data_IF_309821637062
#
_entry.id   IF_309821637062
#
_cell.length_a   1.000
_cell.length_b   1.000
_cell.length_c   1.000
_cell.angle_alpha   90.00
_cell.angle_beta   90.00
_cell.angle_gamma   90.00
#
_symmetry.space_group_name_H-M   'P 1'
#
loop_
_entity.id
_entity.type
_entity.pdbx_description
1 polymer ?
#
# COMPACT_ATOMS: atom_id res chain seq x y z
N UNK A 1 -35.60 -1.23 15.33
CA UNK A 1 -34.58 -2.42 16.15
C UNK A 1 -34.71 -3.50 16.56
N UNK A 2 -34.21 -3.72 17.65
CA UNK A 2 -35.03 -5.12 18.65
C UNK A 2 -35.80 -4.55 19.50
N UNK A 3 -36.50 -5.24 20.03
CA UNK A 3 -37.49 -4.77 21.22
C UNK A 3 -38.63 -5.73 21.36
N UNK A 4 -39.52 -5.55 22.27
CA UNK A 4 -41.12 -6.11 22.13
C UNK A 4 -41.78 -5.17 21.62
N UNK A 5 -42.97 -5.61 20.59
CA UNK A 5 -43.70 -4.93 19.79
C UNK A 5 -45.27 -5.71 20.38
N UNK A 6 -45.61 -4.87 21.40
CA UNK A 6 -46.67 -5.11 21.97
C UNK A 6 -48.47 -4.51 21.48
N UNK A 7 -49.34 -5.71 20.80
CA UNK A 7 -50.41 -5.49 20.98
C UNK A 7 -51.10 -5.75 22.13
N UNK A 8 -52.24 -4.68 22.20
CA UNK A 8 -53.40 -5.00 23.42
C UNK A 8 -55.03 -5.31 22.52
N UNK A 9 -55.20 -5.70 22.96
CA UNK A 9 -56.37 -6.02 22.59
C UNK A 9 -57.84 -5.90 23.66
N UNK A 10 -58.66 -4.94 23.50
CA UNK A 10 -60.01 -4.94 24.63
C UNK A 10 -60.83 -5.12 24.73
N UNK A 11 -61.49 -5.87 24.95
CA UNK A 11 -62.65 -6.54 24.97
C UNK A 11 -64.24 -5.97 25.78
N UNK A 12 -65.23 -5.31 25.76
CA UNK A 12 -65.99 -4.97 26.69
C UNK A 12 -67.59 -5.93 26.36
N UNK A 13 -67.40 -6.39 27.17
CA UNK A 13 -69.18 -7.53 26.99
C UNK A 13 -70.13 -5.99 27.10
N UNK A 14 -71.79 -6.62 27.48
CA UNK A 14 -72.73 -5.96 26.73
C UNK A 14 -72.81 -5.55 28.46
N UNK A 15 -72.62 -5.44 29.40
CA UNK A 15 -72.97 -4.60 30.67
C UNK A 15 -72.10 -3.26 31.12
N UNK A 16 -70.88 -3.45 30.16
CA UNK A 16 -69.34 -2.59 30.21
C UNK A 16 -68.79 -2.99 30.68
N UNK A 17 -68.21 -4.59 31.21
CA UNK A 17 -67.12 -5.22 31.20
C UNK A 17 -65.91 -5.19 30.43
N UNK A 18 -64.79 -4.83 31.23
CA UNK A 18 -63.63 -4.92 30.06
C UNK A 18 -62.67 -6.05 30.33
N UNK A 19 -62.64 -7.18 29.62
CA UNK A 19 -60.96 -7.70 29.36
C UNK A 19 -60.31 -6.97 28.69
N UNK A 20 -58.92 -7.26 28.75
CA UNK A 20 -57.50 -7.08 28.33
C UNK A 20 -56.77 -8.21 27.69
N UNK A 21 -56.10 -8.61 26.30
CA UNK A 21 -55.60 -9.25 26.30
C UNK A 21 -54.32 -9.11 25.43
N UNK A 22 -52.93 -9.14 25.83
CA UNK A 22 -51.88 -8.54 24.97
C UNK A 22 -50.86 -9.56 24.29
N UNK A 23 -50.44 -9.43 23.14
CA UNK A 23 -49.70 -10.12 22.45
C UNK A 23 -48.37 -9.23 21.71
N UNK A 24 -47.53 -9.99 22.31
CA UNK A 24 -45.99 -9.69 22.28
C UNK A 24 -45.40 -10.26 21.58
N UNK A 25 -45.04 -9.47 20.65
CA UNK A 25 -43.57 -10.09 19.68
C UNK A 25 -42.40 -9.57 20.17
N UNK A 26 -41.05 -10.23 20.05
CA UNK A 26 -39.98 -10.00 20.59
C UNK A 26 -39.59 -10.40 19.46
N UNK A 27 -38.57 -9.03 19.06
CA UNK A 27 -37.83 -8.86 17.96
C UNK A 27 -36.83 -8.96 18.63
N UNK A 28 -35.63 -10.01 17.87
CA UNK A 28 -34.41 -9.97 18.52
C UNK A 28 -33.61 -10.02 17.30
N UNK A 29 -32.47 -9.43 17.09
CA UNK A 29 -31.57 -9.01 15.31
C UNK A 29 -30.50 -10.03 16.04
N UNK A 30 -30.35 -10.71 14.77
CA UNK A 30 -29.07 -11.66 15.06
C UNK A 30 -28.10 -10.97 14.13
N UNK A 31 -26.73 -11.22 14.46
CA UNK A 31 -25.68 -10.95 13.65
C UNK A 31 -25.72 -10.81 12.23
N UNK A 32 -25.19 -9.43 11.91
CA UNK A 32 -25.24 -9.36 10.06
C UNK A 32 -23.67 -10.04 9.70
N UNK A 33 -23.63 -10.43 8.47
CA UNK A 33 -22.87 -11.31 7.53
C UNK A 33 -22.23 -10.20 7.03
N UNK A 34 -20.64 -10.21 7.11
CA UNK A 34 -19.89 -9.20 6.19
C UNK A 34 -19.37 -9.88 5.00
N UNK A 35 -18.90 -9.32 3.44
CA UNK A 35 -18.40 -10.32 2.57
C UNK A 35 -16.91 -10.60 2.71
N UNK A 36 -16.24 -11.09 2.62
CA UNK A 36 -14.35 -11.38 2.62
C UNK A 36 -13.71 -10.38 2.41
N UNK A 37 -12.74 -10.01 3.39
CA UNK A 37 -12.02 -8.94 3.11
C UNK A 37 -11.07 -8.88 2.18
N UNK A 38 -10.52 -7.31 1.80
CA UNK A 38 -10.22 -7.05 0.30
C UNK A 38 -8.86 -7.22 0.53
N UNK A 39 -8.04 -8.04 -0.77
CA UNK A 39 -6.52 -7.73 -0.89
C UNK A 39 -6.11 -7.44 -1.86
N UNK A 40 -5.05 -6.34 -1.88
CA UNK A 40 -4.58 -6.28 -3.18
C UNK A 40 -2.83 -5.83 -3.46
N UNK A 41 -2.24 -6.36 -4.27
CA UNK A 41 -0.49 -6.07 -4.18
C UNK A 41 -0.73 -4.51 -5.04
N UNK A 42 0.18 -3.54 -4.60
CA UNK A 42 0.61 -2.42 -5.30
C UNK A 42 2.29 -2.27 -5.88
N UNK A 43 2.45 -1.86 -6.51
CA UNK A 43 4.41 -1.32 -7.07
C UNK A 43 4.60 -0.28 -6.05
N UNK A 44 3.44 0.71 -5.48
CA UNK A 44 4.37 1.73 -4.69
C UNK A 44 3.07 2.45 -3.53
N UNK A 45 3.48 3.32 -2.97
CA UNK A 45 2.56 3.30 -1.66
C UNK A 45 1.75 4.19 -1.98
N UNK A 46 1.87 5.00 -3.42
CA UNK A 46 0.79 5.90 -3.42
C UNK A 46 -0.03 5.26 -4.08
N UNK A 47 -0.58 4.07 -4.68
CA UNK A 47 -1.64 3.40 -5.28
C UNK A 47 -1.98 2.57 -3.72
N UNK A 48 -1.31 2.52 -3.14
CA UNK A 48 -2.65 2.11 -1.53
C UNK A 48 -3.52 3.13 -1.13
N UNK A 49 -4.32 3.76 -1.85
CA UNK A 49 -5.74 4.52 -1.62
C UNK A 49 -6.90 3.69 -0.89
N UNK A 50 -7.31 4.84 -0.15
CA UNK A 50 -8.70 4.42 0.40
C UNK A 50 -9.18 3.54 -0.46
N UNK A 51 -10.01 2.82 0.09
CA UNK A 51 -11.27 1.82 -0.68
C UNK A 51 -12.91 1.78 -0.51
N UNK A 52 -13.52 1.87 -1.86
CA UNK A 52 -14.70 1.73 -1.30
C UNK A 52 -15.56 0.84 -0.33
N UNK A 53 -15.74 0.77 0.59
CA UNK A 53 -16.18 -0.29 1.50
C UNK A 53 -17.89 -1.01 0.93
N UNK A 54 -17.73 -2.04 0.99
CA UNK A 54 -18.95 -3.03 1.07
C UNK A 54 -20.12 -2.66 1.32
N UNK A 55 -21.32 -2.53 0.48
CA UNK A 55 -22.80 -2.83 0.93
C UNK A 55 -23.11 -3.47 1.98
N UNK A 56 -23.31 -3.41 3.08
CA UNK A 56 -24.38 -4.18 4.03
C UNK A 56 -25.31 -3.97 4.74
N UNK A 57 -25.92 -5.18 4.95
CA UNK A 57 -27.29 -4.75 5.26
C UNK A 57 -27.35 -5.87 6.32
N UNK A 58 -28.63 -5.11 7.24
CA UNK A 58 -29.00 -5.81 8.60
C UNK A 58 -29.80 -7.32 8.03
N UNK A 59 -30.07 -8.00 9.05
CA UNK A 59 -31.51 -8.95 8.60
C UNK A 59 -32.58 -8.74 8.37
N UNK A 60 -33.16 -7.05 8.46
CA UNK A 60 -34.21 -6.65 8.11
C UNK A 60 -33.93 -6.10 6.92
N UNK A 61 -32.84 -5.82 6.17
CA UNK A 61 -32.64 -5.30 4.78
C UNK A 61 -32.41 -3.98 4.95
N UNK A 62 -32.48 -3.42 5.80
CA UNK A 62 -31.34 -1.92 6.15
C UNK A 62 -30.12 -1.94 6.16
N UNK A 63 -29.88 -0.76 5.16
CA UNK A 63 -28.11 -0.43 4.92
C UNK A 63 -27.44 -0.22 6.66
N UNK A 64 -26.77 -0.85 6.52
CA UNK A 64 -25.58 -0.62 7.99
C UNK A 64 -24.82 0.33 7.22
N UNK A 65 -24.23 1.67 7.53
CA UNK A 65 -23.17 2.21 7.01
C UNK A 65 -21.88 2.17 7.77
N UNK A 66 -20.85 1.69 7.35
CA UNK A 66 -19.50 1.59 8.37
C UNK A 66 -19.35 3.33 9.10
N UNK A 67 -18.17 3.15 10.30
CA UNK A 67 -17.36 4.41 9.99
C UNK A 67 -16.91 4.35 9.46
N UNK A 68 -15.94 6.03 9.25
CA UNK A 68 -14.75 6.66 8.26
C UNK A 68 -13.53 5.50 8.75
N UNK A 69 -12.99 4.99 7.51
CA UNK A 69 -11.88 4.38 7.88
C UNK A 69 -11.10 4.72 8.66
N UNK A 70 -9.99 3.55 9.71
CA UNK A 70 -9.38 3.39 10.09
C UNK A 70 -8.20 3.03 9.22
N UNK A 71 -7.11 3.57 9.20
CA UNK A 71 -6.01 3.22 8.67
C UNK A 71 -4.59 2.97 9.19
N UNK A 72 -3.85 1.82 9.33
CA UNK A 72 -2.15 1.67 9.79
C UNK A 72 -1.46 3.06 9.13
N UNK A 73 -0.12 2.94 10.05
CA UNK A 73 0.88 3.61 9.61
C UNK A 73 1.87 3.38 8.24
N UNK A 74 1.31 3.95 7.18
CA UNK A 74 2.22 4.01 5.92
C UNK A 74 3.59 3.57 6.36
N UNK A 75 4.28 2.45 5.59
CA UNK A 75 5.96 1.96 6.01
C UNK A 75 6.54 3.34 4.57
N UNK A 76 7.49 2.86 5.32
CA UNK A 76 8.61 4.22 4.50
C UNK A 76 9.18 3.49 3.39
N UNK A 77 8.95 2.24 2.94
CA UNK A 77 9.14 1.51 1.69
C UNK A 77 8.65 0.72 1.27
N UNK A 78 8.39 0.04 1.73
CA UNK A 78 7.32 -1.66 1.11
C UNK A 78 7.22 -2.41 2.74
N UNK A 79 5.68 -2.61 2.68
CA UNK A 79 5.02 -3.33 3.74
C UNK A 79 3.55 -3.94 3.68
N UNK A 80 2.60 -3.48 4.29
CA UNK A 80 1.21 -3.36 4.44
C UNK A 80 0.21 -2.44 5.03
N UNK A 81 -0.42 -2.09 4.07
CA UNK A 81 -1.19 -0.66 4.44
C UNK A 81 -2.74 -1.34 4.88
N UNK A 82 -3.38 -1.29 5.68
CA UNK A 82 -4.72 -1.97 6.08
C UNK A 82 -5.36 -0.98 6.66
N UNK A 83 -7.17 -0.70 5.58
CA UNK A 83 -8.16 -0.18 6.40
C UNK A 83 -8.68 -0.67 7.20
N UNK A 84 -9.60 -0.40 8.26
CA UNK A 84 -10.50 -1.18 8.40
C UNK A 84 -12.00 -0.12 8.96
N UNK A 85 -12.60 -0.97 8.16
CA UNK A 85 -14.42 -0.46 8.49
C UNK A 85 -14.80 -1.10 9.19
N UNK A 86 -15.06 -0.63 10.33
CA UNK A 86 -16.53 -0.93 12.02
C UNK A 86 -17.84 -0.60 11.34
N UNK A 87 -18.50 -1.53 11.04
CA UNK A 87 -19.94 -1.81 10.79
C UNK A 87 -20.80 -1.89 12.07
N UNK A 88 -21.84 -1.69 11.88
CA UNK A 88 -22.40 -1.63 13.77
C UNK A 88 -24.13 -1.51 13.15
N UNK A 89 -24.82 -2.26 13.65
CA UNK A 89 -26.35 -2.43 13.05
C UNK A 89 -27.24 -1.73 14.54
N UNK A 90 -28.28 -1.80 14.63
CA UNK A 90 -28.89 -0.94 15.38
C UNK A 90 -29.53 -1.73 16.42
N UNK A 91 -28.86 -3.18 16.72
CA UNK A 91 -28.55 -4.01 17.81
C UNK A 91 -27.45 -3.49 18.69
N UNK A 92 -26.65 -2.93 17.91
CA UNK A 92 -25.37 -2.17 18.36
C UNK A 92 -24.49 -3.99 18.50
N UNK A 93 -24.25 -4.78 17.08
CA UNK A 93 -23.95 -5.81 17.15
C UNK A 93 -22.62 -5.09 16.14
N UNK A 94 -21.52 -5.21 16.48
CA UNK A 94 -20.20 -4.95 15.39
C UNK A 94 -19.71 -6.05 14.98
N UNK A 95 -18.92 -5.15 13.50
CA UNK A 95 -18.16 -6.65 13.04
C UNK A 95 -16.81 -5.62 11.89
N UNK A 96 -15.69 -5.52 11.97
CA UNK A 96 -14.85 -5.04 10.76
C UNK A 96 -14.91 -5.89 9.95
N UNK A 97 -14.95 -4.73 8.41
CA UNK A 97 -14.35 -5.51 7.37
C UNK A 97 -12.69 -4.73 6.80
N UNK A 98 -11.62 -5.33 6.23
CA UNK A 98 -10.45 -4.84 6.60
C UNK A 98 -10.29 -4.72 4.55
N UNK A 99 -9.27 -4.09 4.42
CA UNK A 99 -8.60 -4.64 3.54
C UNK A 99 -7.19 -3.73 3.19
N UNK A 100 -6.61 -4.87 2.69
CA UNK A 100 -5.07 -5.06 3.04
C UNK A 100 -4.56 -4.48 1.28
N UNK A 101 -3.59 -3.44 1.51
CA UNK A 101 -2.18 -3.40 0.33
C UNK A 101 -0.95 -3.92 0.73
N UNK A 102 -0.72 -4.90 0.19
CA UNK A 102 0.65 -5.33 0.00
C UNK A 102 1.67 -4.48 -1.07
N UNK A 103 2.66 -3.74 -0.31
CA UNK A 103 3.33 -2.54 -1.00
C UNK A 103 4.28 -3.54 -1.33
N UNK A 104 4.79 -3.43 -2.69
CA UNK A 104 6.29 -4.20 -3.14
C UNK A 104 6.47 -3.86 -4.25
N UNK A 105 7.79 -3.43 -3.89
CA UNK A 105 8.64 -2.17 -5.18
C UNK A 105 8.97 -3.00 -5.60
N UNK A 106 8.84 -2.82 -7.35
CA UNK A 106 9.75 -2.87 -8.71
C UNK A 106 11.06 -2.27 -8.28
N UNK A 107 11.79 -3.52 -9.04
CA UNK A 107 12.94 -2.77 -9.16
C UNK A 107 13.09 -1.85 -10.04
N UNK A 108 14.17 -0.84 -9.85
CA UNK A 108 14.28 0.73 -10.56
C UNK A 108 15.24 -0.25 -11.76
N UNK A 109 15.45 0.65 -13.07
CA UNK A 109 16.34 0.36 -13.76
C UNK A 109 17.11 1.85 -13.95
N UNK A 110 18.69 1.05 -14.57
CA UNK A 110 19.84 2.45 -14.69
C UNK A 110 19.85 2.10 -15.95
N UNK A 111 20.70 3.21 -16.96
CA UNK A 111 20.94 3.61 -18.03
C UNK A 111 21.42 2.27 -18.38
N UNK A 112 21.98 2.45 -19.47
CA UNK A 112 23.24 1.96 -20.41
C UNK A 112 24.61 2.27 -19.71
N UNK A 113 25.39 1.22 -19.30
CA UNK A 113 27.22 2.21 -19.45
C UNK A 113 28.03 2.59 -20.05
N UNK A 114 28.05 3.62 -19.93
CA UNK A 114 28.87 4.50 -20.70
C UNK A 114 30.52 5.05 -20.10
N UNK A 115 31.17 5.13 -21.90
CA UNK A 115 32.53 6.20 -21.70
C UNK A 115 33.04 6.39 -22.50
N UNK A 116 34.12 6.61 -22.31
CA UNK A 116 35.34 7.69 -23.50
C UNK A 116 36.81 7.17 -23.23
N UNK A 117 37.17 7.67 -24.18
CA UNK A 117 38.58 7.39 -24.52
C UNK A 117 39.89 8.92 -24.41
N UNK A 118 40.20 8.65 -23.42
CA UNK A 118 41.23 9.62 -23.04
C UNK A 118 43.25 9.33 -23.16
N UNK A 119 43.89 10.56 -23.32
CA UNK A 119 45.48 10.48 -23.29
C UNK A 119 45.98 10.04 -22.39
N UNK A 120 44.95 10.52 -20.86
CA UNK A 120 46.27 10.21 -19.67
C UNK A 120 45.28 10.27 -18.68
N UNK A 121 45.81 9.37 -17.49
CA UNK A 121 44.71 8.77 -16.99
C UNK A 121 44.32 10.02 -16.05
N UNK A 122 45.18 11.59 -16.07
CA UNK A 122 44.69 12.55 -15.07
C UNK A 122 43.21 13.17 -15.26
N UNK A 123 42.74 12.56 -16.97
CA UNK A 123 42.01 13.23 -17.74
C UNK A 123 40.73 12.23 -17.50
N UNK A 124 40.84 11.42 -16.73
CA UNK A 124 39.86 9.96 -16.29
C UNK A 124 39.24 10.47 -14.99
N UNK A 125 38.87 11.47 -14.57
CA UNK A 125 38.32 11.88 -13.45
C UNK A 125 36.85 11.19 -13.00
N UNK A 126 36.41 11.30 -12.10
CA UNK A 126 35.25 10.70 -11.76
C UNK A 126 33.82 11.07 -12.28
N UNK A 127 33.06 10.49 -13.09
CA UNK A 127 32.10 11.38 -13.88
C UNK A 127 31.03 11.61 -12.96
N UNK A 128 30.22 12.07 -13.32
CA UNK A 128 28.41 12.24 -12.57
C UNK A 128 28.06 11.17 -12.90
N UNK A 129 27.35 10.37 -11.84
CA UNK A 129 26.40 9.58 -12.38
C UNK A 129 24.95 9.92 -12.35
N UNK A 130 24.42 8.95 -13.39
CA UNK A 130 22.99 9.38 -13.39
C UNK A 130 21.62 9.60 -12.18
N UNK A 131 20.92 10.46 -12.71
CA UNK A 131 19.91 10.33 -11.38
C UNK A 131 18.81 9.64 -10.94
N UNK A 132 18.92 8.32 -10.17
CA UNK A 132 17.91 7.06 -10.48
C UNK A 132 16.83 7.48 -9.08
N UNK A 133 15.77 6.93 -9.90
CA UNK A 133 14.39 6.89 -8.71
C UNK A 133 13.99 5.53 -8.53
N UNK A 134 13.60 5.10 -7.36
CA UNK A 134 12.47 4.06 -7.41
C UNK A 134 11.33 4.39 -7.56
N UNK A 135 10.62 2.79 -6.97
CA UNK A 135 9.18 3.12 -7.64
C UNK A 135 8.24 4.43 -6.84
N UNK A 136 8.27 4.22 -5.32
CA UNK A 136 8.14 5.42 -4.68
C UNK A 136 8.32 6.91 -4.90
N UNK A 137 9.38 7.40 -5.99
CA UNK A 137 9.95 8.54 -6.43
C UNK A 137 10.92 8.88 -5.43
N UNK A 138 11.58 8.24 -4.76
CA UNK A 138 12.42 8.58 -4.06
C UNK A 138 14.04 8.79 -4.90
N UNK A 139 14.87 9.55 -4.86
CA UNK A 139 16.25 9.56 -5.09
C UNK A 139 16.93 8.15 -4.89
N UNK A 140 17.34 7.34 -5.60
CA UNK A 140 18.56 5.87 -5.21
C UNK A 140 19.92 6.94 -5.35
N UNK A 141 20.62 7.23 -4.60
CA UNK A 141 21.83 7.61 -3.92
C UNK A 141 22.98 6.74 -4.18
N UNK A 142 23.73 6.64 -5.20
CA UNK A 142 24.65 5.25 -5.76
C UNK A 142 25.91 5.52 -4.71
N UNK A 143 26.58 4.05 -4.47
CA UNK A 143 27.88 4.51 -3.85
C UNK A 143 29.07 3.85 -4.96
N UNK A 144 29.61 4.75 -5.06
CA UNK A 144 31.07 4.75 -6.29
C UNK A 144 32.48 3.74 -5.40
N UNK A 145 32.55 3.03 -6.31
CA UNK A 145 33.91 2.29 -6.21
C UNK A 145 34.55 2.29 -7.99
N UNK A 146 36.03 2.40 -7.38
CA UNK A 146 37.14 2.27 -8.85
C UNK A 146 37.99 1.01 -8.78
N UNK A 147 38.35 0.99 -10.57
CA UNK A 147 39.63 0.08 -10.22
C UNK A 147 40.82 0.62 -10.05
N UNK A 148 41.88 -0.19 -10.15
CA UNK A 148 43.25 0.91 -9.52
C UNK A 148 43.81 1.10 -10.67
N UNK A 149 44.52 2.32 -10.99
CA UNK A 149 44.81 3.08 -12.56
C UNK A 149 45.84 2.54 -12.81
N UNK A 150 45.44 2.69 -14.40
CA UNK A 150 46.43 1.62 -15.28
C UNK A 150 48.01 2.39 -15.21
N UNK A 151 49.18 2.02 -15.48
CA UNK A 151 50.70 2.42 -15.02
C UNK A 151 50.62 2.92 -16.80
N UNK A 152 49.72 3.14 -17.79
CA UNK A 152 50.20 3.73 -19.06
C UNK A 152 48.81 3.33 -19.62
N UNK A 153 48.57 1.95 -20.07
CA UNK A 153 47.22 2.23 -21.14
C UNK A 153 46.64 1.20 -20.40
N UNK A 154 45.20 1.42 -20.55
CA UNK A 154 43.96 0.25 -20.02
C UNK A 154 42.97 1.42 -19.51
N UNK A 155 42.22 0.79 -18.83
CA UNK A 155 40.76 0.99 -18.80
C UNK A 155 41.04 1.73 -16.73
N UNK A 156 40.36 2.65 -16.78
CA UNK A 156 39.80 3.08 -15.73
C UNK A 156 38.04 3.45 -15.40
N UNK A 157 37.75 2.51 -14.58
CA UNK A 157 36.67 1.87 -14.56
C UNK A 157 35.92 2.35 -13.08
N UNK A 158 34.78 3.41 -13.27
CA UNK A 158 33.87 3.90 -12.13
C UNK A 158 33.01 3.28 -12.08
N UNK A 159 32.74 2.26 -11.01
CA UNK A 159 31.09 1.36 -10.74
C UNK A 159 30.37 2.49 -9.65
N UNK A 160 28.99 2.72 -10.04
CA UNK A 160 28.39 3.21 -8.82
C UNK A 160 27.01 1.87 -8.96
N UNK A 161 27.30 1.67 -8.07
CA UNK A 161 26.24 0.60 -7.37
C UNK A 161 25.03 1.15 -6.00
N UNK A 162 24.02 1.24 -7.13
CA UNK A 162 22.55 1.58 -6.43
C UNK A 162 21.96 0.82 -5.89
N UNK A 163 21.25 1.30 -4.70
CA UNK A 163 20.89 0.02 -3.86
C UNK A 163 19.40 1.12 -3.14
N UNK A 164 18.08 0.55 -3.89
CA UNK A 164 16.68 1.35 -3.09
C UNK A 164 16.35 0.73 -1.97
N UNK A 165 15.27 1.07 -0.79
CA UNK A 165 15.13 0.95 0.32
C UNK A 165 14.58 -0.82 0.64
N UNK A 166 14.23 -1.21 -0.54
CA UNK A 166 14.13 -2.57 -0.45
C UNK A 166 14.93 -3.45 -0.74
N UNK A 167 16.34 -2.74 -0.76
CA UNK A 167 16.94 -3.93 -1.48
C UNK A 167 17.47 -3.93 -2.65
N UNK A 168 16.83 -3.98 -4.12
CA UNK A 168 17.20 -3.66 -4.77
C UNK A 168 18.26 -3.32 -5.33
N UNK A 169 19.20 -3.87 -6.28
CA UNK A 169 20.23 -3.35 -6.40
C UNK A 169 20.47 -3.37 -8.47
N UNK A 170 21.02 -1.98 -8.67
CA UNK A 170 22.01 -2.50 -10.13
C UNK A 170 23.25 -1.66 -10.31
N UNK A 171 23.72 -1.95 -10.73
CA UNK A 171 25.62 -0.75 -10.72
C UNK A 171 25.16 -0.18 -12.67
N UNK A 172 25.58 0.66 -12.51
CA UNK A 172 25.67 2.11 -13.85
C UNK A 172 27.68 2.04 -13.69
N UNK A 173 28.58 1.63 -14.98
CA UNK A 173 29.82 1.84 -15.04
C UNK A 173 29.92 2.58 -16.08
N UNK A 174 31.02 3.89 -15.63
CA UNK A 174 31.48 4.57 -16.62
C UNK A 174 33.01 4.10 -16.86
N UNK A 175 33.50 3.69 -18.21
CA UNK A 175 34.99 3.17 -18.38
C UNK A 175 35.51 4.54 -19.24
N UNK A 176 37.27 5.02 -18.93
CA UNK A 176 37.50 5.78 -19.39
C UNK A 176 39.04 4.81 -20.45
N UNK A 177 39.18 4.78 -21.62
CA UNK A 177 39.83 3.31 -22.11
C UNK A 177 41.20 5.03 -22.40
N UNK A 178 42.31 4.81 -21.71
CA UNK A 178 43.49 5.31 -22.03
C UNK A 178 44.35 5.06 -23.08
N UNK A 179 44.48 5.73 -23.80
CA UNK A 179 44.88 5.70 -25.54
C UNK A 179 46.49 6.52 -25.45
N UNK A 180 47.74 5.92 -24.85
CA UNK A 180 48.89 6.94 -25.39
C UNK A 180 48.99 7.16 -26.59
N UNK A 181 48.42 8.12 -27.53
CA UNK A 181 48.66 8.05 -28.90
C UNK A 181 50.02 8.85 -28.72
N UNK A 182 50.93 8.33 -28.88
CA UNK A 182 52.06 9.32 -28.85
C UNK A 182 52.46 9.53 -30.35
N UNK A 183 51.70 10.83 -30.85
CA UNK A 183 52.18 11.71 -32.08
C UNK A 183 53.82 11.72 -31.48
N UNK A 184 54.66 12.00 -32.26
CA UNK A 184 56.57 12.70 -32.35
C UNK A 184 56.12 13.71 -32.53
#
# INVERSE_FOLDING_TARGET
>A
CEGDKVYTFTYTDCAGNESVYTYTYTIDLTNFTLPANGLEAVDNLADAVEPTPPVVTDNCGNTITPSPAVKTDTPDCQGSIVYTFTYTDCAGNTADWTYTYTVVLTPFTVPDNDGSTVECIADAAAPTPPTIFDANNNEVVPVMTENTDPVCEGDKIYTFTYTDCAGNTADWTYTYTIDVTTTP
#
